data_IF_381338643516
#
_entry.id   IF_381338643516
#
_cell.length_a   1.000
_cell.length_b   1.000
_cell.length_c   1.000
_cell.angle_alpha   90.00
_cell.angle_beta   90.00
_cell.angle_gamma   90.00
#
_symmetry.space_group_name_H-M   'P 1'
#
loop_
_entity.id
_entity.type
_entity.pdbx_description
1 polymer ?
#
# COMPACT_ATOMS: atom_id res chain seq x y z
N UNK A 1 -52.74 45.16 15.50
CA UNK A 1 -51.74 43.88 15.79
C UNK A 1 -50.60 44.36 14.69
N UNK A 2 -50.01 44.67 14.43
CA UNK A 2 -49.00 44.86 13.66
C UNK A 2 -47.83 43.87 13.66
N UNK A 3 -47.89 42.76 12.47
CA UNK A 3 -46.67 41.60 12.32
C UNK A 3 -45.69 42.05 12.00
N UNK A 4 -44.28 41.83 13.01
CA UNK A 4 -43.12 41.64 12.42
C UNK A 4 -42.49 41.73 11.44
N UNK A 5 -42.94 41.17 10.18
CA UNK A 5 -42.30 40.23 9.36
C UNK A 5 -40.71 40.80 9.23
N UNK A 6 -40.26 41.94 9.51
CA UNK A 6 -38.69 41.88 9.29
C UNK A 6 -38.01 40.90 10.45
N UNK A 7 -38.38 41.02 11.70
CA UNK A 7 -37.64 39.46 12.45
C UNK A 7 -37.80 38.42 11.85
N UNK A 8 -38.94 37.55 11.31
CA UNK A 8 -38.97 36.64 10.75
C UNK A 8 -37.77 36.12 9.56
N UNK A 9 -37.93 37.60 8.70
CA UNK A 9 -37.01 37.27 7.65
C UNK A 9 -35.29 37.04 8.11
N UNK A 10 -34.88 37.61 9.20
CA UNK A 10 -34.07 37.78 9.82
C UNK A 10 -33.68 36.58 10.42
N UNK A 11 -34.33 35.63 11.22
CA UNK A 11 -34.33 34.75 12.16
C UNK A 11 -34.33 32.86 10.68
N UNK A 12 -34.81 33.04 9.56
CA UNK A 12 -35.42 32.37 8.46
C UNK A 12 -33.02 32.30 7.83
N UNK A 13 -33.17 33.64 7.91
CA UNK A 13 -31.63 33.55 7.11
C UNK A 13 -30.42 33.32 7.57
N UNK A 14 -31.04 33.24 9.03
CA UNK A 14 -29.90 33.17 9.96
C UNK A 14 -29.86 31.20 9.92
N UNK A 15 -30.47 30.84 10.04
CA UNK A 15 -31.09 29.33 9.84
C UNK A 15 -30.28 28.66 9.10
N UNK A 16 -30.82 29.29 7.88
CA UNK A 16 -29.95 28.92 6.68
C UNK A 16 -28.81 28.44 6.73
N UNK A 17 -28.24 29.81 7.47
CA UNK A 17 -26.01 30.08 7.41
C UNK A 17 -25.76 28.73 8.29
N UNK A 18 -26.75 28.29 9.48
CA UNK A 18 -26.12 27.57 9.85
C UNK A 18 -26.05 25.94 9.58
N UNK A 19 -27.18 25.74 8.24
CA UNK A 19 -27.17 24.50 8.15
C UNK A 19 -26.71 24.15 7.05
N UNK A 20 -25.57 25.40 6.16
CA UNK A 20 -24.44 25.25 5.29
C UNK A 20 -23.48 24.57 5.43
N UNK A 21 -22.83 24.78 6.93
CA UNK A 21 -21.45 24.98 7.80
C UNK A 21 -20.88 23.60 7.82
N UNK A 22 -21.94 22.55 8.04
CA UNK A 22 -21.47 21.00 8.47
C UNK A 22 -21.36 19.80 7.13
N UNK A 23 -20.74 20.13 6.29
CA UNK A 23 -19.91 19.53 4.96
C UNK A 23 -18.46 18.90 5.62
N UNK A 24 -18.76 18.42 6.61
CA UNK A 24 -17.47 17.17 7.04
C UNK A 24 -16.82 16.38 5.81
N UNK A 25 -16.18 17.31 4.75
CA UNK A 25 -15.34 16.67 4.31
C UNK A 25 -14.53 15.38 4.73
N UNK A 26 -15.41 14.37 5.02
CA UNK A 26 -14.84 12.86 4.89
C UNK A 26 -13.84 12.80 3.73
N UNK A 27 -12.49 12.76 4.50
CA UNK A 27 -11.65 12.04 3.53
C UNK A 27 -11.24 10.88 3.75
N UNK A 28 -12.74 10.25 2.66
CA UNK A 28 -12.03 8.85 2.52
C UNK A 28 -10.88 8.68 2.12
N UNK A 29 -9.55 8.14 2.79
CA UNK A 29 -8.26 7.62 2.49
C UNK A 29 -8.67 6.04 1.80
N UNK A 30 -9.21 6.47 0.36
CA UNK A 30 -9.16 5.53 -1.09
C UNK A 30 -7.63 4.62 -0.69
N UNK A 31 -7.89 3.13 -0.15
CA UNK A 31 -6.90 2.48 -0.37
C UNK A 31 -6.88 2.26 -2.45
N UNK A 32 -5.98 2.96 -2.47
CA UNK A 32 -5.70 2.94 -3.96
C UNK A 32 -5.33 1.72 -4.42
N UNK A 33 -4.59 0.88 -3.87
CA UNK A 33 -4.55 -0.43 -3.63
C UNK A 33 -3.82 -1.38 -2.58
N UNK A 34 -3.72 -3.19 -3.12
CA UNK A 34 -3.77 -3.77 -1.87
C UNK A 34 -3.05 -4.86 -2.68
N UNK A 35 -2.34 -5.14 -1.82
CA UNK A 35 -1.96 -7.09 -1.97
C UNK A 35 -1.98 -7.98 -0.89
N UNK A 36 -2.54 -8.80 -0.49
CA UNK A 36 -3.20 -9.45 0.35
C UNK A 36 -2.40 -11.02 0.30
N UNK A 37 -2.25 -11.18 -1.32
CA UNK A 37 -1.96 -12.67 -1.75
C UNK A 37 -2.63 -13.63 -1.90
N UNK A 38 -4.25 -13.45 -1.14
CA UNK A 38 -5.03 -14.34 -0.68
C UNK A 38 -5.42 -15.25 -2.56
N UNK A 39 -5.05 -14.38 -3.36
CA UNK A 39 -5.44 -14.93 -4.83
C UNK A 39 -4.70 -15.75 -5.71
N UNK A 40 -3.40 -16.16 -4.85
CA UNK A 40 -2.46 -16.88 -5.33
C UNK A 40 -2.22 -18.13 -5.34
N UNK A 41 -1.60 -18.92 -5.59
CA UNK A 41 -1.43 -20.37 -5.12
C UNK A 41 0.19 -20.45 -4.51
N UNK A 42 -0.28 -21.82 -3.68
CA UNK A 42 0.86 -22.15 -2.62
C UNK A 42 2.18 -22.45 -3.90
N UNK A 43 3.25 -21.85 -3.39
CA UNK A 43 4.03 -22.24 -4.04
C UNK A 43 4.68 -21.61 -5.41
N UNK A 44 3.72 -20.73 -5.84
CA UNK A 44 4.45 -19.53 -6.73
C UNK A 44 5.30 -18.48 -6.76
N UNK A 45 5.91 -18.43 -8.10
CA UNK A 45 7.41 -17.49 -7.80
C UNK A 45 6.48 -16.62 -8.24
N UNK A 46 6.93 -15.37 -7.36
CA UNK A 46 6.44 -13.63 -8.25
C UNK A 46 7.65 -13.51 -9.04
N UNK A 47 7.70 -14.23 -10.22
CA UNK A 47 8.81 -13.89 -11.43
C UNK A 47 8.40 -12.92 -12.20
N UNK A 48 7.80 -12.26 -12.19
CA UNK A 48 7.10 -10.82 -13.37
C UNK A 48 6.27 -11.30 -14.30
N UNK A 49 5.41 -12.55 -14.15
CA UNK A 49 4.88 -13.08 -15.12
C UNK A 49 3.38 -12.16 -14.91
N UNK A 50 2.21 -12.20 -15.80
CA UNK A 50 1.07 -11.51 -15.73
C UNK A 50 0.13 -11.90 -14.33
N UNK A 51 0.06 -13.17 -14.16
CA UNK A 51 -0.17 -13.62 -12.86
C UNK A 51 -0.05 -13.41 -10.91
N UNK A 52 1.23 -12.73 -11.38
CA UNK A 52 1.83 -11.98 -10.26
C UNK A 52 1.47 -10.79 -9.53
N UNK A 53 0.43 -10.16 -10.19
CA UNK A 53 0.00 -9.03 -9.64
C UNK A 53 1.12 -7.85 -9.89
N UNK A 54 1.41 -7.79 -10.39
CA UNK A 54 2.96 -6.60 -10.59
C UNK A 54 4.39 -6.97 -9.93
N UNK A 55 4.59 -7.88 -9.16
CA UNK A 55 5.67 -8.36 -7.90
C UNK A 55 6.84 -8.87 -9.31
N UNK A 56 7.83 -8.25 -8.91
CA UNK A 56 9.07 -8.96 -10.25
C UNK A 56 10.54 -8.90 -8.72
N UNK A 57 11.35 -9.80 -9.36
CA UNK A 57 12.93 -9.53 -8.31
C UNK A 57 13.20 -8.70 -8.87
N UNK A 58 14.16 -8.19 -8.00
CA UNK A 58 15.26 -6.94 -7.66
C UNK A 58 15.67 -6.76 -9.31
N UNK A 59 15.91 -5.83 -10.14
CA UNK A 59 16.94 -5.90 -11.17
C UNK A 59 16.20 -7.25 -12.21
N UNK A 60 15.12 -7.63 -12.00
CA UNK A 60 14.55 -9.11 -12.66
C UNK A 60 15.51 -10.29 -12.59
N UNK A 61 16.25 -10.60 -11.27
CA UNK A 61 16.78 -11.23 -10.87
C UNK A 61 16.12 -12.52 -10.56
N UNK A 62 16.48 -13.82 -11.09
CA UNK A 62 15.89 -15.09 -10.81
C UNK A 62 15.90 -15.30 -9.24
N UNK A 63 16.86 -14.69 -8.58
CA UNK A 63 17.31 -15.48 -7.26
C UNK A 63 16.84 -14.64 -6.00
N UNK A 64 16.16 -13.49 -6.76
CA UNK A 64 15.58 -12.14 -5.85
C UNK A 64 14.03 -12.39 -5.97
N UNK A 65 13.14 -14.14 -6.25
CA UNK A 65 12.21 -13.93 -6.20
C UNK A 65 11.24 -14.31 -5.00
N UNK A 66 10.35 -13.87 -4.89
CA UNK A 66 9.69 -14.26 -3.58
C UNK A 66 8.45 -15.85 -3.74
N UNK A 67 8.26 -16.08 -2.39
CA UNK A 67 7.71 -17.36 -3.14
C UNK A 67 6.26 -17.32 -1.98
N UNK A 68 5.23 -17.56 -2.91
CA UNK A 68 3.99 -17.54 -2.08
C UNK A 68 3.94 -18.64 -1.27
N UNK A 69 3.09 -18.70 0.24
CA UNK A 69 2.94 -19.90 0.90
C UNK A 69 1.68 -19.87 1.89
N UNK A 70 1.53 -20.51 2.43
CA UNK A 70 0.45 -20.88 3.19
C UNK A 70 1.44 -21.31 4.78
N UNK A 71 2.59 -21.26 5.00
CA UNK A 71 3.21 -21.40 6.39
C UNK A 71 2.82 -20.24 7.24
N UNK A 72 2.55 -18.91 7.27
CA UNK A 72 2.55 -18.04 7.84
C UNK A 72 1.69 -17.16 6.74
N UNK A 73 0.23 -16.43 7.64
CA UNK A 73 -0.29 -15.92 6.81
C UNK A 73 -1.21 -14.66 7.70
N UNK A 74 -1.24 -13.48 7.39
CA UNK A 74 -2.27 -12.54 8.48
C UNK A 74 -3.82 -12.68 7.53
N UNK A 75 -3.50 -12.79 5.99
CA UNK A 75 -5.11 -13.15 6.01
C UNK A 75 -5.25 -14.47 4.82
N UNK A 76 -6.33 -15.04 5.19
CA UNK A 76 -5.68 -16.65 4.77
C UNK A 76 -6.65 -16.42 3.47
N UNK A 77 -5.67 -17.41 2.44
CA UNK A 77 -4.66 -18.39 3.09
C UNK A 77 -3.11 -18.25 3.04
N UNK A 78 -2.68 -16.79 2.67
CA UNK A 78 -1.62 -17.09 1.70
C UNK A 78 -0.62 -16.14 2.40
N UNK A 79 0.37 -15.64 2.12
CA UNK A 79 1.43 -14.37 1.87
C UNK A 79 2.56 -14.58 1.33
N UNK A 80 3.27 -13.80 0.81
CA UNK A 80 4.53 -14.10 0.64
C UNK A 80 5.47 -14.21 1.57
N UNK A 81 6.81 -15.22 1.58
CA UNK A 81 7.72 -15.59 1.85
C UNK A 81 9.11 -14.66 1.59
N UNK A 82 9.83 -14.04 2.55
CA UNK A 82 11.17 -13.22 1.84
C UNK A 82 11.56 -14.29 2.70
N UNK A 83 13.34 -14.85 2.20
CA UNK A 83 13.63 -15.51 2.60
C UNK A 83 15.13 -15.80 1.82
N UNK A 84 16.13 -16.59 2.76
CA UNK A 84 17.79 -16.70 2.10
C UNK A 84 18.02 -17.81 2.34
N UNK A 85 18.76 -17.92 1.31
CA UNK A 85 19.66 -19.91 1.86
C UNK A 85 20.63 -19.40 2.00
N UNK A 86 21.67 -18.24 2.09
CA UNK A 86 22.62 -17.43 2.61
C UNK A 86 23.96 -17.96 1.33
N UNK A 87 23.27 -18.63 0.51
CA UNK A 87 24.40 -18.68 -0.58
C UNK A 87 24.74 -17.79 -2.00
N UNK A 88 22.99 -17.74 -2.46
CA UNK A 88 22.68 -17.56 -3.93
C UNK A 88 21.26 -17.03 -4.01
N UNK A 89 20.69 -17.33 -3.42
CA UNK A 89 18.70 -17.10 -3.02
C UNK A 89 18.66 -15.92 -1.92
N UNK A 90 18.23 -14.88 -2.25
CA UNK A 90 18.13 -13.74 -1.43
C UNK A 90 16.90 -13.37 -2.09
N UNK A 91 16.01 -13.50 -0.96
CA UNK A 91 14.58 -12.18 -1.70
C UNK A 91 14.18 -11.21 -1.73
N UNK A 92 14.40 -10.43 -2.84
CA UNK A 92 14.58 -9.07 -2.68
C UNK A 92 13.09 -8.34 -4.09
N UNK A 93 12.34 -8.16 -3.34
CA UNK A 93 10.91 -8.32 -4.47
C UNK A 93 10.25 -6.94 -4.33
N UNK A 94 10.03 -6.80 -6.07
CA UNK A 94 9.72 -5.12 -6.03
C UNK A 94 8.18 -5.26 -6.71
N UNK A 95 7.63 -4.13 -6.26
CA UNK A 95 6.25 -3.99 -6.76
C UNK A 95 6.45 -2.31 -7.45
N UNK A 96 6.16 -2.10 -8.65
CA UNK A 96 6.48 -0.84 -9.37
C UNK A 96 4.90 -0.18 -9.04
N UNK A 97 4.85 0.96 -9.06
CA UNK A 97 3.57 2.08 -8.98
C UNK A 97 3.92 2.64 -10.10
N UNK A 98 2.61 2.88 -10.76
CA UNK A 98 2.15 4.19 -11.45
C UNK A 98 1.50 5.35 -11.46
N UNK A 99 1.25 6.43 -11.78
CA UNK A 99 0.16 7.23 -11.24
C UNK A 99 0.45 8.12 -10.18
N UNK A 100 1.82 7.74 -9.30
CA UNK A 100 1.69 8.19 -8.13
C UNK A 100 2.92 9.81 -8.06
N UNK A 101 3.15 10.48 -8.40
CA UNK A 101 4.02 11.34 -8.82
C UNK A 101 4.06 12.48 -8.01
N UNK A 102 3.28 13.08 -7.15
CA UNK A 102 3.48 13.80 -5.79
C UNK A 102 2.66 13.75 -4.92
N UNK A 103 2.59 14.26 -3.98
CA UNK A 103 1.47 14.39 -2.82
C UNK A 103 2.38 13.43 -1.05
N UNK A 104 1.51 13.23 -0.41
CA UNK A 104 1.95 12.10 0.81
C UNK A 104 1.38 10.98 0.62
N UNK A 105 1.99 10.00 0.42
CA UNK A 105 1.55 8.58 0.97
C UNK A 105 1.96 7.59 1.82
N UNK A 106 0.94 6.93 2.22
CA UNK A 106 0.88 5.98 3.58
C UNK A 106 0.98 4.50 3.09
N UNK A 107 2.10 4.14 3.29
CA UNK A 107 2.41 2.46 3.28
C UNK A 107 2.06 1.37 4.31
N UNK A 108 1.46 0.78 4.24
CA UNK A 108 1.28 -0.04 5.23
C UNK A 108 1.84 -2.05 5.01
N UNK A 109 2.86 -2.56 5.41
CA UNK A 109 3.12 -3.62 4.86
C UNK A 109 3.16 -4.34 6.44
N UNK A 110 2.87 -5.80 6.43
CA UNK A 110 2.73 -6.66 7.70
C UNK A 110 3.52 -7.39 7.48
N UNK A 111 4.47 -7.80 8.71
CA UNK A 111 5.57 -8.70 8.43
C UNK A 111 5.79 -9.68 9.71
N UNK A 112 5.80 -10.91 9.35
CA UNK A 112 6.08 -11.73 10.22
C UNK A 112 7.57 -11.95 10.91
N UNK A 113 7.95 -11.89 11.66
CA UNK A 113 9.15 -12.09 11.97
C UNK A 113 9.40 -13.75 12.51
N UNK A 114 9.75 -14.66 12.86
CA UNK A 114 10.26 -15.62 13.54
C UNK A 114 11.22 -15.26 14.59
N UNK A 115 10.26 -16.05 15.74
CA UNK A 115 11.04 -15.95 16.57
C UNK A 115 12.72 -16.40 16.66
N UNK A 116 13.15 -16.87 15.70
CA UNK A 116 14.37 -17.68 15.37
C UNK A 116 15.36 -16.94 14.64
N UNK A 117 14.58 -15.83 14.14
CA UNK A 117 15.09 -14.86 12.78
C UNK A 117 17.01 -14.67 13.32
N UNK A 118 17.26 -14.92 12.44
CA UNK A 118 19.06 -14.43 12.73
C UNK A 118 19.37 -13.19 11.26
N UNK A 119 20.17 -12.16 11.08
CA UNK A 119 20.23 -11.46 10.36
C UNK A 119 19.10 -10.14 10.71
N UNK A 120 18.85 -9.66 8.93
CA UNK A 120 18.05 -8.59 8.81
C UNK A 120 16.90 -8.14 7.52
N UNK A 121 15.98 -7.96 7.63
CA UNK A 121 15.20 -7.58 6.53
C UNK A 121 14.71 -6.38 6.21
N UNK A 122 13.98 -5.78 5.13
CA UNK A 122 14.19 -4.21 5.10
C UNK A 122 12.51 -4.42 4.04
N UNK A 123 11.98 -3.47 4.73
CA UNK A 123 10.50 -2.69 3.71
C UNK A 123 11.28 -1.59 3.29
N UNK A 124 11.16 -1.46 2.07
CA UNK A 124 11.55 -0.37 1.46
C UNK A 124 10.67 0.42 0.57
N UNK A 125 10.68 1.66 0.99
CA UNK A 125 9.74 2.69 -0.25
C UNK A 125 11.08 3.05 -1.41
N UNK A 126 10.72 3.39 -2.79
CA UNK A 126 11.66 4.11 -3.41
C UNK A 126 10.84 5.38 -4.07
N UNK A 127 11.44 6.53 -4.75
CA UNK A 127 10.64 7.47 -5.02
C UNK A 127 11.20 7.43 -6.66
N UNK A 128 11.83 6.48 -6.71
CA UNK A 128 12.64 6.02 -8.40
C UNK A 128 12.81 5.16 -8.35
N UNK A 129 12.58 4.14 -9.60
CA UNK A 129 12.97 2.81 -9.55
C UNK A 129 13.62 2.15 -10.83
N UNK A 130 14.60 1.92 -11.24
CA UNK A 130 14.98 1.83 -13.16
C UNK A 130 15.61 0.25 -13.22
N UNK A 131 15.29 -0.14 -12.16
CA UNK A 131 15.58 -2.13 -12.33
C UNK A 131 16.92 -2.31 -11.58
N UNK A 132 16.87 -1.71 -10.70
CA UNK A 132 18.14 -1.77 -9.67
C UNK A 132 19.53 -1.15 -10.22
N UNK A 133 19.50 0.12 -11.14
CA UNK A 133 20.20 0.64 -11.90
C UNK A 133 20.95 1.80 -10.74
N UNK A 134 21.39 2.94 -11.48
CA UNK A 134 21.85 3.94 -10.69
C UNK A 134 21.10 4.96 -10.28
N UNK A 135 19.81 5.28 -11.46
CA UNK A 135 18.73 5.81 -10.89
C UNK A 135 17.65 5.43 -10.16
N UNK A 136 18.44 4.38 -9.72
CA UNK A 136 17.17 4.31 -8.63
C UNK A 136 17.56 5.17 -7.36
N UNK A 137 16.49 5.84 -6.63
CA UNK A 137 15.84 6.43 -5.43
C UNK A 137 15.14 6.67 -4.24
N UNK A 138 15.98 6.40 -3.33
CA UNK A 138 14.93 6.20 -1.79
C UNK A 138 14.09 6.88 -1.39
N UNK A 139 13.07 6.97 -0.77
CA UNK A 139 12.35 7.75 -0.32
C UNK A 139 12.96 8.22 1.15
N UNK A 140 12.76 9.66 1.31
CA UNK A 140 13.37 10.28 2.95
C UNK A 140 12.35 9.94 3.81
#
# INVERSE_FOLDING_TARGET
MKTNYKRKILVIGVLFLFLGASATLSVSAYRTWADNFDSYTNGQLLDGTPDDGGWIGWANNANAYGTVTNEQYRSSPYSVKVDSDGVSRETDLVHEYTGYTSGIWVYTAWQFVPTDFAGETYFILLCGYDGGGSGTVWAV
#
